data_IF_995416459647
#
_entry.id   IF_995416459647
#
_cell.length_a   1.000
_cell.length_b   1.000
_cell.length_c   1.000
_cell.angle_alpha   90.00
_cell.angle_beta   90.00
_cell.angle_gamma   90.00
#
_symmetry.space_group_name_H-M   'P 1'
#
loop_
_entity.id
_entity.type
_entity.pdbx_description
1 polymer ?
#
# COMPACT_ATOMS: atom_id res chain seq x y z
N UNK A 1 21.65 6.26 14.91
CA UNK A 1 21.67 5.88 13.68
C UNK A 1 20.46 5.50 12.84
N UNK A 2 20.60 5.70 11.86
CA UNK A 2 19.23 5.53 10.82
C UNK A 2 19.06 4.10 10.99
N UNK A 3 17.64 3.35 10.79
CA UNK A 3 17.35 1.92 11.17
C UNK A 3 17.83 1.24 9.70
N UNK A 4 18.01 -0.13 9.61
CA UNK A 4 18.43 -0.65 8.85
C UNK A 4 17.32 -1.40 7.28
N UNK A 5 15.92 -0.99 7.41
CA UNK A 5 15.11 -0.88 6.81
C UNK A 5 15.39 0.21 5.64
N UNK A 6 15.94 1.31 5.45
CA UNK A 6 16.32 2.42 4.73
C UNK A 6 17.43 1.88 3.70
N UNK A 7 17.95 0.54 3.95
CA UNK A 7 18.93 0.40 2.77
C UNK A 7 18.13 -0.73 1.80
N UNK A 8 16.81 -0.39 2.08
CA UNK A 8 16.11 -1.43 0.93
C UNK A 8 15.63 -0.47 -0.43
N UNK A 9 15.79 -0.72 -1.52
CA UNK A 9 14.96 0.38 -2.53
C UNK A 9 13.68 -0.24 -2.68
N UNK A 10 13.08 0.38 -3.52
CA UNK A 10 11.73 0.24 -4.06
C UNK A 10 11.67 0.53 -5.55
N UNK A 11 12.31 2.00 -5.66
CA UNK A 11 12.23 1.96 -7.23
C UNK A 11 14.30 2.17 -7.60
N UNK A 12 14.09 2.28 -8.46
CA UNK A 12 15.87 2.03 -9.17
C UNK A 12 15.78 2.33 -10.38
N UNK A 13 16.86 3.21 -10.97
CA UNK A 13 16.68 3.35 -12.92
C UNK A 13 17.94 4.07 -12.76
N UNK A 14 19.00 3.85 -13.26
CA UNK A 14 20.14 3.92 -14.06
C UNK A 14 20.38 5.36 -14.43
N UNK A 15 19.25 5.31 -15.35
CA UNK A 15 19.12 6.62 -16.42
C UNK A 15 18.49 8.04 -15.70
N UNK A 16 17.84 8.07 -14.65
CA UNK A 16 17.18 8.82 -13.58
C UNK A 16 18.05 9.85 -13.15
N UNK A 17 18.13 10.85 -13.58
CA UNK A 17 18.99 12.10 -13.60
C UNK A 17 17.92 13.23 -12.35
N UNK A 18 18.87 12.62 -11.09
CA UNK A 18 18.27 13.34 -10.11
C UNK A 18 19.52 13.27 -9.01
N UNK A 19 19.03 13.55 -7.58
CA UNK A 19 20.08 13.38 -6.76
C UNK A 19 20.40 11.98 -6.00
N UNK A 20 19.70 10.90 -6.29
CA UNK A 20 20.02 9.45 -6.43
C UNK A 20 19.31 8.50 -7.73
N UNK A 21 20.19 7.55 -8.00
CA UNK A 21 19.95 6.83 -9.02
C UNK A 21 18.17 5.54 -8.46
N UNK A 22 18.33 5.90 -7.13
CA UNK A 22 17.61 4.60 -6.60
C UNK A 22 16.83 5.74 -5.19
N UNK A 23 15.32 5.56 -4.78
CA UNK A 23 14.34 5.45 -3.90
C UNK A 23 14.40 4.17 -3.31
N UNK A 24 14.61 4.83 -1.58
CA UNK A 24 14.17 3.68 -0.31
C UNK A 24 12.38 2.90 -0.70
N UNK A 25 12.54 1.94 -0.32
CA UNK A 25 11.58 1.01 -0.25
C UNK A 25 10.33 1.98 0.57
N UNK A 26 10.58 2.26 1.81
CA UNK A 26 10.16 2.86 2.97
C UNK A 26 9.46 4.01 2.35
N UNK A 27 10.20 4.98 1.27
CA UNK A 27 9.70 6.34 1.17
C UNK A 27 8.05 5.91 0.12
N UNK A 28 8.73 5.29 -1.16
CA UNK A 28 7.74 4.83 -2.11
C UNK A 28 6.47 3.67 -1.42
N UNK A 29 6.69 3.19 -0.09
CA UNK A 29 5.89 2.54 0.75
C UNK A 29 4.60 4.10 1.00
N UNK A 30 5.41 4.85 1.21
CA UNK A 30 4.82 5.77 1.94
C UNK A 30 3.91 6.84 0.97
N UNK A 31 4.51 7.23 0.02
CA UNK A 31 4.45 8.06 -1.27
C UNK A 31 2.89 7.45 -1.22
N UNK A 32 2.82 5.79 -1.57
CA UNK A 32 1.59 5.00 -2.00
C UNK A 32 0.41 5.62 -1.05
N UNK A 33 0.89 4.91 0.00
CA UNK A 33 -0.30 5.49 0.88
C UNK A 33 -0.52 6.57 1.37
N UNK A 34 0.35 8.02 0.79
CA UNK A 34 -0.11 9.32 0.97
C UNK A 34 -1.33 9.63 -0.29
N UNK A 35 -0.90 8.62 -1.77
CA UNK A 35 -1.64 9.27 -2.57
C UNK A 35 -3.28 8.04 -2.35
N UNK A 36 -2.93 6.99 -1.37
CA UNK A 36 -4.20 6.63 -1.25
C UNK A 36 -5.01 7.41 -0.51
N UNK A 37 -4.74 7.96 0.77
CA UNK A 37 -4.89 9.22 1.72
C UNK A 37 -5.34 10.21 1.20
N UNK A 38 -4.83 10.65 0.25
CA UNK A 38 -5.66 11.51 -0.79
C UNK A 38 -6.87 11.49 -1.46
N UNK A 39 -6.93 10.31 -2.29
CA UNK A 39 -7.80 9.67 -3.17
C UNK A 39 -9.22 9.29 -1.89
N UNK A 40 -8.93 8.92 -0.84
CA UNK A 40 -9.81 8.95 0.17
C UNK A 40 -10.53 9.93 0.33
N UNK A 41 -9.49 11.13 0.62
CA UNK A 41 -10.05 12.23 1.07
C UNK A 41 -10.77 13.13 -0.06
N UNK A 42 -10.56 13.09 -1.68
CA UNK A 42 -11.10 13.86 -2.59
C UNK A 42 -12.26 12.80 -2.57
N UNK A 43 -12.69 11.65 -2.46
CA UNK A 43 -13.58 10.54 -3.01
C UNK A 43 -14.11 9.82 -1.54
N UNK A 44 -14.57 10.74 -0.90
CA UNK A 44 -15.16 9.99 0.55
C UNK A 44 -16.61 9.10 0.41
N UNK A 45 -16.87 9.42 -1.06
CA UNK A 45 -18.31 7.68 -1.31
C UNK A 45 -17.30 6.25 -1.29
N UNK A 46 -16.14 6.47 -2.10
CA UNK A 46 -15.25 5.36 -1.87
C UNK A 46 -14.86 4.40 -0.46
N UNK A 47 -14.70 5.47 0.96
CA UNK A 47 -14.68 5.30 1.59
C UNK A 47 -16.29 4.65 2.53
N UNK A 48 -16.82 5.21 2.46
CA UNK A 48 -18.31 5.09 2.85
C UNK A 48 -18.79 3.61 2.40
N UNK A 49 -18.21 3.55 0.93
CA UNK A 49 -18.87 2.15 0.24
C UNK A 49 -18.43 1.02 0.99
N UNK A 50 -17.10 1.17 0.75
CA UNK A 50 -15.78 -0.30 1.68
C UNK A 50 -16.43 -0.15 3.33
N UNK A 51 -16.67 0.79 3.78
CA UNK A 51 -17.25 0.95 5.20
C UNK A 51 -18.95 0.15 4.95
N UNK A 52 -19.76 -0.09 4.51
CA UNK A 52 -21.15 -0.59 3.61
C UNK A 52 -20.93 -1.86 3.69
N UNK A 53 -19.64 -2.11 2.74
CA UNK A 53 -19.03 -3.70 2.75
C UNK A 53 -18.91 -4.65 3.80
N UNK A 54 -17.98 -3.73 4.26
CA UNK A 54 -16.78 -4.48 4.87
C UNK A 54 -17.69 -4.44 6.95
N UNK A 55 -18.58 -3.52 6.92
CA UNK A 55 -19.08 -3.19 8.18
C UNK A 55 -18.00 -2.64 9.24
N UNK A 56 -17.18 -2.19 8.85
CA UNK A 56 -16.29 -1.74 9.63
C UNK A 56 -16.44 -0.18 9.82
N UNK A 57 -16.05 0.32 10.82
CA UNK A 57 -16.29 1.95 11.21
C UNK A 57 -15.45 2.75 10.42
N UNK A 58 -15.77 4.13 9.97
CA UNK A 58 -14.65 4.86 9.31
C UNK A 58 -13.12 4.90 9.53
N UNK A 59 -13.06 5.47 10.71
CA UNK A 59 -12.11 5.55 11.05
C UNK A 59 -11.05 4.03 11.61
N UNK A 60 -11.55 3.67 11.42
CA UNK A 60 -10.69 2.17 11.80
C UNK A 60 -9.99 1.73 10.26
N UNK A 61 -11.36 1.27 9.59
CA UNK A 61 -11.23 1.48 7.80
C UNK A 61 -10.17 2.24 7.44
N UNK A 62 -10.21 3.46 7.58
CA UNK A 62 -9.30 4.49 6.91
C UNK A 62 -8.28 4.06 7.01
N UNK A 63 -7.98 4.23 8.54
CA UNK A 63 -6.53 3.79 9.19
C UNK A 63 -5.62 2.72 8.84
N UNK A 64 -6.63 1.36 8.43
CA UNK A 64 -5.73 0.37 8.33
C UNK A 64 -6.11 0.57 6.61
N UNK A 65 -6.77 0.56 6.09
CA UNK A 65 -6.48 1.18 4.32
C UNK A 65 -4.86 2.20 4.23
N UNK A 66 -4.99 3.00 4.95
CA UNK A 66 -3.60 3.30 4.75
C UNK A 66 -2.38 2.87 4.76
N UNK A 67 -2.44 2.26 6.31
CA UNK A 67 -1.40 0.97 6.54
C UNK A 67 -1.04 -0.32 6.03
N UNK A 68 -2.35 -0.36 4.98
CA UNK A 68 -1.80 -1.80 4.25
C UNK A 68 -1.67 -1.07 2.90
N UNK A 69 -1.58 -0.24 2.78
CA UNK A 69 -1.11 0.25 1.65
C UNK A 69 0.12 0.69 1.50
N UNK A 70 0.72 1.25 2.62
CA UNK A 70 2.13 1.54 3.16
C UNK A 70 2.70 0.01 3.29
N UNK A 71 2.39 -0.99 3.31
CA UNK A 71 2.99 -2.32 3.48
C UNK A 71 2.84 -3.24 1.96
N UNK A 72 2.13 -2.28 1.06
CA UNK A 72 1.74 -3.27 -0.27
C UNK A 72 2.50 -4.26 -0.83
N UNK A 73 4.28 -3.35 -0.84
CA UNK A 73 5.48 -3.85 -1.37
C UNK A 73 6.18 -4.16 -0.45
N UNK A 74 5.76 -4.61 0.35
CA UNK A 74 6.85 -5.49 1.74
C UNK A 74 7.72 -6.74 1.19
N UNK A 75 6.98 -7.79 -0.51
CA UNK A 75 7.37 -8.33 -0.40
C UNK A 75 9.17 -8.23 -1.49
N UNK A 76 9.33 -6.45 -1.54
CA UNK A 76 10.73 -6.10 -1.84
C UNK A 76 11.57 -6.11 -0.67
N UNK A 77 11.40 -6.58 0.20
CA UNK A 77 12.65 -6.81 1.17
C UNK A 77 13.05 -8.18 0.94
N UNK A 78 12.82 -8.84 0.67
CA UNK A 78 13.59 -10.18 0.16
C UNK A 78 15.03 -9.90 -0.78
N UNK A 79 15.71 -10.58 -0.05
CA UNK A 79 17.40 -10.46 -0.58
C UNK A 79 17.29 -11.18 -2.51
N UNK A 80 16.16 -11.37 -2.80
CA UNK A 80 16.50 -12.20 -3.91
C UNK A 80 16.01 -10.68 -5.01
N UNK A 81 14.54 -9.93 -4.48
CA UNK A 81 14.13 -8.54 -5.20
C UNK A 81 15.26 -7.46 -5.43
N UNK A 82 16.21 -7.83 -3.84
CA UNK A 82 17.24 -6.62 -3.90
C UNK A 82 18.30 -7.00 -4.94
N UNK A 83 18.55 -7.95 -4.55
CA UNK A 83 19.53 -8.57 -5.98
C UNK A 83 19.39 -8.08 -7.40
N UNK A 84 17.99 -7.61 -8.10
CA UNK A 84 17.64 -7.53 -9.09
C UNK A 84 18.63 -6.32 -9.06
N UNK A 85 19.47 -5.56 -8.48
CA UNK A 85 19.89 -4.29 -8.93
C UNK A 85 21.68 -4.75 -7.61
N UNK A 86 22.45 -5.47 -8.60
CA UNK A 86 23.35 -6.16 -8.17
C UNK A 86 24.79 -4.54 -7.47
N UNK A 87 24.43 -3.74 -8.20
CA UNK A 87 25.42 -2.81 -7.96
C UNK A 87 24.44 -1.99 -6.70
N UNK A 88 23.41 -1.91 -6.49
CA UNK A 88 22.69 -1.26 -5.32
C UNK A 88 22.87 -2.41 -3.93
N UNK A 89 22.68 -3.65 -4.28
CA UNK A 89 22.87 -4.46 -3.63
C UNK A 89 24.52 -4.56 -2.83
N UNK A 90 25.25 -4.11 -3.48
CA UNK A 90 26.69 -4.20 -2.67
C UNK A 90 26.99 -2.87 -2.14
N UNK A 91 26.49 -1.87 -2.70
CA UNK A 91 26.46 -0.19 -1.94
C UNK A 91 25.62 -0.26 -0.57
N UNK A 92 23.97 -0.67 -0.79
CA UNK A 92 23.20 -0.66 0.45
C UNK A 92 23.59 -1.94 1.57
N UNK A 93 23.63 -2.93 1.41
CA UNK A 93 24.43 -4.30 2.06
C UNK A 93 25.51 -4.17 2.32
N UNK A 94 26.56 -3.64 1.51
CA UNK A 94 27.75 -4.23 1.51
C UNK A 94 27.76 -5.79 1.07
N UNK A 95 26.93 -6.24 0.25
CA UNK A 95 27.35 -7.73 -0.05
C UNK A 95 27.40 -7.77 -1.52
N UNK A 96 28.13 -9.20 -1.68
CA UNK A 96 28.34 -9.24 -3.32
C UNK A 96 28.24 -11.08 -3.68
N UNK A 97 27.70 -11.37 -2.11
CA UNK A 97 27.21 -12.67 -2.32
C UNK A 97 25.73 -12.99 -3.16
N UNK A 98 25.62 -13.43 -4.56
CA UNK A 98 23.80 -13.87 -5.31
C UNK A 98 22.62 -14.18 -4.28
N UNK A 99 21.64 -13.61 -4.48
CA UNK A 99 20.35 -13.78 -4.01
C UNK A 99 19.19 -14.10 -5.41
N UNK A 100 18.57 -15.48 -4.75
CA UNK A 100 17.67 -16.00 -5.93
C UNK A 100 16.25 -15.27 -5.73
N UNK A 101 15.98 -14.57 -7.31
CA UNK A 101 14.80 -13.99 -6.86
C UNK A 101 13.63 -15.29 -7.68
N UNK A 102 13.15 -15.97 -6.45
CA UNK A 102 12.31 -17.14 -7.44
C UNK A 102 10.90 -17.18 -7.25
N UNK A 103 10.56 -15.87 -6.62
CA UNK A 103 8.95 -15.68 -6.44
C UNK A 103 8.65 -14.08 -6.90
N UNK A 104 7.61 -13.52 -7.68
CA UNK A 104 7.19 -12.37 -7.73
C UNK A 104 7.37 -11.90 -6.21
N UNK A 105 7.61 -10.16 -5.72
CA UNK A 105 7.35 -9.62 -4.90
C UNK A 105 5.86 -9.36 -4.41
N UNK A 106 4.90 -9.67 -5.05
CA UNK A 106 3.50 -9.85 -5.14
C UNK A 106 3.42 -10.77 -3.81
N UNK A 107 3.94 -12.25 -4.12
CA UNK A 107 3.26 -13.34 -3.01
C UNK A 107 4.22 -13.48 -2.25
N UNK A 108 5.70 -12.91 -2.43
CA UNK A 108 6.56 -12.82 -1.06
C UNK A 108 5.84 -11.84 -0.12
N UNK A 109 5.36 -11.36 -0.22
CA UNK A 109 4.90 -9.75 0.98
C UNK A 109 3.50 -10.61 1.23
N UNK A 110 2.90 -11.07 0.34
CA UNK A 110 1.64 -12.18 0.83
C UNK A 110 1.95 -12.76 2.06
N UNK A 111 2.95 -13.83 1.64
CA UNK A 111 3.10 -14.85 2.41
C UNK A 111 3.54 -14.40 3.80
N UNK A 112 4.67 -13.40 3.70
CA UNK A 112 5.10 -13.02 4.47
C UNK A 112 4.20 -12.10 5.45
N UNK A 113 3.70 -10.99 5.34
CA UNK A 113 2.48 -10.52 5.90
C UNK A 113 1.59 -11.34 6.20
N UNK A 114 0.99 -12.40 5.64
CA UNK A 114 0.24 -12.90 6.31
C UNK A 114 0.24 -14.06 7.43
N UNK A 115 1.45 -14.57 7.40
CA UNK A 115 2.34 -15.53 8.38
C UNK A 115 3.00 -14.45 10.04
N UNK A 116 2.91 -12.96 9.27
CA UNK A 116 3.66 -12.51 10.45
C UNK A 116 2.76 -11.22 11.01
N UNK A 117 1.34 -10.80 10.40
CA UNK A 117 1.39 -9.21 10.88
C UNK A 117 0.46 -9.29 12.11
N UNK A 118 -0.45 -10.68 12.53
CA UNK A 118 -1.28 -10.43 13.77
C UNK A 118 -0.44 -10.74 14.48
N UNK A 119 0.64 -11.24 14.92
CA UNK A 119 1.91 -11.38 16.43
C UNK A 119 2.64 -10.35 16.00
N UNK A 120 3.28 -9.21 14.96
CA UNK A 120 3.93 -8.06 14.91
C UNK A 120 2.72 -7.28 15.44
N UNK A 121 2.14 -6.91 15.17
CA UNK A 121 0.72 -5.82 15.50
C UNK A 121 0.15 -5.99 16.98
N UNK A 122 0.93 -7.44 17.49
CA UNK A 122 0.08 -7.71 18.85
C UNK A 122 -1.40 -8.01 18.64
N UNK A 123 -2.07 -7.82 17.56
CA UNK A 123 -3.70 -8.23 17.15
C UNK A 123 -3.77 -9.35 16.54
N UNK A 124 -4.03 -10.55 17.76
CA UNK A 124 -4.38 -11.94 17.78
C UNK A 124 -6.20 -12.22 16.86
N UNK A 125 -6.48 -11.34 17.16
CA UNK A 125 -7.65 -11.09 16.35
C UNK A 125 -7.84 -11.41 14.53
N UNK A 126 -6.69 -11.26 14.52
CA UNK A 126 -6.32 -11.04 13.06
C UNK A 126 -5.84 -12.23 12.31
N UNK A 127 -5.52 -13.80 13.19
CA UNK A 127 -4.85 -14.49 13.26
C UNK A 127 -6.39 -15.61 13.24
N UNK A 128 -7.43 -15.11 13.71
CA UNK A 128 -8.46 -15.95 14.03
C UNK A 128 -8.92 -16.48 12.84
N UNK A 129 -9.70 -17.17 12.46
CA UNK A 129 -10.50 -18.16 11.63
C UNK A 129 -9.19 -18.39 10.62
N UNK A 130 -7.46 -18.94 11.11
CA UNK A 130 -6.67 -18.99 10.05
C UNK A 130 -6.12 -17.73 9.23
N UNK A 131 -6.34 -16.53 9.76
CA UNK A 131 -6.46 -15.67 8.76
C UNK A 131 -7.16 -15.25 8.04
N UNK A 132 -7.90 -15.79 7.84
CA UNK A 132 -8.89 -15.78 6.51
C UNK A 132 -9.69 -14.38 6.59
N UNK A 133 -9.97 -13.81 7.54
CA UNK A 133 -10.03 -12.47 7.28
C UNK A 133 -9.15 -11.55 7.28
N UNK A 134 -7.81 -11.78 7.35
CA UNK A 134 -6.87 -11.14 6.86
C UNK A 134 -6.34 -11.20 5.45
N UNK A 135 -6.63 -12.34 4.86
CA UNK A 135 -6.38 -12.49 3.39
C UNK A 135 -6.97 -11.79 1.98
N UNK A 136 -8.37 -11.34 2.34
CA UNK A 136 -8.76 -10.66 1.29
C UNK A 136 -8.26 -9.34 1.58
N UNK A 137 -7.78 -8.62 2.47
CA UNK A 137 -7.01 -7.07 2.42
C UNK A 137 -5.69 -7.44 2.03
N UNK A 138 -4.93 -8.43 2.54
CA UNK A 138 -3.63 -8.32 1.86
C UNK A 138 -3.31 -8.78 0.68
N UNK A 139 -4.14 -9.51 0.20
CA UNK A 139 -4.24 -10.37 -1.38
C UNK A 139 -4.73 -8.98 -2.64
N UNK A 140 -5.55 -8.29 -1.92
CA UNK A 140 -5.86 -7.09 -2.25
C UNK A 140 -4.64 -5.92 -3.05
N UNK A 141 -4.22 -5.44 -1.72
CA UNK A 141 -2.58 -4.55 -1.46
C UNK A 141 -1.67 -4.99 -2.11
N UNK A 142 -1.03 -6.28 -1.75
CA UNK A 142 0.16 -7.19 -2.78
C UNK A 142 -0.16 -7.75 -3.91
N UNK A 143 -1.29 -8.16 -4.38
CA UNK A 143 -1.53 -8.31 -6.03
C UNK A 143 -1.96 -6.95 -6.31
N UNK A 144 -1.01 -5.99 -6.13
CA UNK A 144 -1.23 -4.64 -7.14
C UNK A 144 -0.75 -4.44 -8.52
N UNK A 145 0.01 -5.68 -8.73
CA UNK A 145 0.63 -5.50 -10.44
C UNK A 145 -0.67 -6.40 -11.20
N UNK A 146 -1.92 -6.45 -10.73
CA UNK A 146 -3.39 -6.58 -11.85
C UNK A 146 -3.34 -8.68 -11.69
N UNK A 147 -2.23 -9.19 -10.76
CA UNK A 147 -2.65 -10.36 -10.14
C UNK A 147 -2.53 -10.83 -8.92
N UNK A 148 -3.69 -11.48 -8.32
CA UNK A 148 -3.49 -12.17 -6.77
C UNK A 148 -2.10 -12.36 -6.19
N UNK A 149 -1.68 -12.50 -5.71
CA UNK A 149 -0.83 -13.69 -5.16
C UNK A 149 -1.36 -14.88 -4.99
N UNK A 150 -0.21 -15.78 -5.09
CA UNK A 150 -0.10 -17.27 -5.32
C UNK A 150 -0.60 -17.71 -3.65
N UNK A 151 -1.10 -18.26 -3.29
CA UNK A 151 -1.64 -18.78 -1.84
C UNK A 151 -1.82 -20.22 -1.86
N UNK A 152 0.24 -20.24 -0.83
CA UNK A 152 0.28 -21.28 -0.63
C UNK A 152 0.02 -22.13 0.09
N UNK A 153 0.57 -23.50 0.27
CA UNK A 153 0.44 -24.36 1.73
C UNK A 153 1.13 -23.93 2.43
N UNK A 154 0.99 -24.29 3.71
CA UNK A 154 1.74 -23.64 5.00
C UNK A 154 3.08 -24.51 5.03
N UNK A 155 3.45 -25.65 4.15
CA UNK A 155 4.67 -26.05 4.24
C UNK A 155 5.40 -24.77 2.91
N UNK A 156 5.01 -24.60 2.06
CA UNK A 156 5.40 -24.37 0.75
C UNK A 156 5.91 -22.73 1.16
N UNK A 157 4.99 -21.79 1.98
CA UNK A 157 5.01 -20.73 2.75
C UNK A 157 6.10 -20.82 3.57
N UNK A 158 6.26 -21.48 4.72
CA UNK A 158 7.63 -21.64 5.21
C UNK A 158 9.45 -21.61 5.22
N UNK A 159 8.72 -22.65 3.63
CA UNK A 159 10.55 -22.72 2.81
C UNK A 159 10.34 -21.81 1.89
N UNK A 160 9.51 -20.58 1.63
CA UNK A 160 9.37 -19.71 0.90
C UNK A 160 9.85 -18.38 1.08
N UNK A 161 9.69 -17.99 2.95
CA UNK A 161 9.98 -17.26 4.09
C UNK A 161 11.47 -17.51 4.56
N UNK A 162 11.59 -18.90 4.80
CA UNK A 162 13.05 -19.36 4.98
C UNK A 162 14.02 -18.61 3.53
N UNK A 163 13.72 -18.86 2.55
CA UNK A 163 15.01 -18.83 1.29
C UNK A 163 14.86 -17.56 0.96
N UNK A 164 13.98 -16.50 1.07
CA UNK A 164 13.97 -15.00 0.81
C UNK A 164 13.82 -13.95 2.07
N UNK A 165 14.04 -14.51 3.27
CA UNK A 165 13.85 -13.62 4.56
C UNK A 165 14.73 -13.79 5.27
N UNK A 166 15.86 -14.10 5.26
CA UNK A 166 16.79 -14.35 6.45
C UNK A 166 16.57 -13.16 7.52
N UNK A 167 17.15 -13.65 8.92
CA UNK A 167 16.44 -12.97 10.34
C UNK A 167 16.50 -11.63 10.25
N UNK A 168 17.43 -11.26 9.43
CA UNK A 168 17.98 -9.42 9.72
C UNK A 168 16.51 -9.25 8.48
N UNK A 169 16.81 -9.80 7.78
CA UNK A 169 15.43 -9.02 6.38
C UNK A 169 14.25 -9.13 7.33
N UNK A 170 13.59 -10.35 7.61
CA UNK A 170 12.79 -10.66 8.64
C UNK A 170 12.52 -9.45 10.05
N UNK A 171 13.42 -8.94 10.62
CA UNK A 171 13.97 -7.88 11.33
C UNK A 171 13.29 -6.83 11.09
N UNK A 172 14.07 -6.03 9.89
CA UNK A 172 14.06 -5.30 9.29
C UNK A 172 12.87 -4.61 8.30
N UNK A 173 12.16 -5.33 8.46
CA UNK A 173 10.42 -5.48 7.64
C UNK A 173 9.83 -5.37 8.86
N UNK A 174 9.90 -5.93 10.13
CA UNK A 174 9.06 -6.24 11.22
C UNK A 174 9.42 -4.71 12.18
N UNK A 175 10.69 -3.72 11.81
CA UNK A 175 11.06 -2.57 12.14
C UNK A 175 10.26 -1.44 11.40
N UNK A 176 10.11 -2.01 9.97
CA UNK A 176 9.32 -0.55 9.62
C UNK A 176 7.96 -1.06 9.44
N UNK A 177 7.52 -2.08 9.52
CA UNK A 177 5.81 -2.52 10.01
C UNK A 177 5.00 -1.75 11.02
N UNK A 178 6.12 -2.03 11.87
CA UNK A 178 5.99 -1.22 13.56
C UNK A 178 6.02 -0.06 13.32
N UNK A 179 6.97 0.82 12.75
CA UNK A 179 7.41 2.46 12.76
C UNK A 179 5.84 2.82 11.88
N UNK A 180 5.70 2.27 10.44
CA UNK A 180 4.43 2.80 9.77
C UNK A 180 2.86 2.26 10.37
N UNK A 181 3.13 1.43 11.68
CA UNK A 181 1.74 1.31 12.48
C UNK A 181 1.69 2.63 13.29
N UNK A 182 2.65 2.91 14.33
CA UNK A 182 2.85 4.02 14.83
C UNK A 182 2.63 5.39 14.70
N UNK A 183 3.23 5.59 13.12
CA UNK A 183 3.23 6.60 12.33
C UNK A 183 1.61 6.83 11.73
N UNK A 184 1.04 5.79 11.10
CA UNK A 184 -0.33 5.51 10.36
C UNK A 184 -1.72 5.31 10.92
N UNK A 185 -1.32 4.94 12.11
CA UNK A 185 -2.79 3.84 13.05
C UNK A 185 -2.66 5.00 14.95
N UNK A 186 -3.93 5.39 15.19
CA UNK A 186 -4.49 5.33 16.80
C UNK A 186 -3.51 4.53 17.10
N UNK A 187 -2.94 5.05 18.55
CA UNK A 187 -2.40 4.39 19.66
C UNK A 187 -3.29 3.03 20.26
N UNK A 188 -5.26 3.34 20.13
CA UNK A 188 -6.30 2.88 20.26
C UNK A 188 -6.91 2.31 19.40
N UNK A 189 -5.93 2.23 18.52
CA UNK A 189 -6.80 1.15 17.18
C UNK A 189 -6.84 -0.37 17.74
N UNK A 190 -8.30 -0.72 17.71
CA UNK A 190 -8.37 -2.54 18.34
C UNK A 190 -9.00 -2.56 16.88
N UNK A 191 -9.08 -3.51 16.50
CA UNK A 191 -9.30 -4.47 15.71
C UNK A 191 -10.73 -4.70 16.01
N UNK A 192 -12.04 -4.83 15.28
CA UNK A 192 -12.84 -5.02 15.72
C UNK A 192 -13.08 -6.69 15.99
N UNK A 193 -13.78 -7.29 16.82
CA UNK A 193 -14.01 -8.63 16.98
C UNK A 193 -15.22 -9.26 15.71
N UNK A 194 -14.92 -10.01 14.94
CA UNK A 194 -15.18 -10.84 14.06
C UNK A 194 -16.62 -11.44 14.10
N UNK A 195 -17.26 -10.73 13.59
CA UNK A 195 -18.84 -11.60 13.53
C UNK A 195 -19.07 -12.53 12.75
N UNK A 196 -19.85 -13.37 12.54
CA UNK A 196 -20.37 -14.36 11.63
C UNK A 196 -20.75 -13.31 10.15
N UNK A 197 -20.18 -14.30 8.97
CA UNK A 197 -19.91 -13.52 7.71
C UNK A 197 -19.31 -12.66 7.69
N UNK A 198 -18.46 -12.18 8.25
CA UNK A 198 -17.12 -10.86 8.52
C UNK A 198 -16.26 -11.41 7.06
N UNK A 199 -16.09 -12.67 6.76
CA UNK A 199 -15.11 -12.62 5.73
C UNK A 199 -15.72 -12.46 4.61
N UNK A 200 -17.32 -12.94 4.38
CA UNK A 200 -17.68 -12.42 2.75
C UNK A 200 -17.27 -11.25 2.69
N UNK A 201 -18.06 -9.99 3.93
CA UNK A 201 -17.90 -8.50 3.56
C UNK A 201 -16.51 -8.21 3.77
N UNK A 202 -15.65 -8.64 3.82
CA UNK A 202 -13.96 -8.01 3.61
C UNK A 202 -13.85 -9.01 2.32
N UNK A 203 -14.07 -9.79 1.77
CA UNK A 203 -13.78 -10.06 0.08
C UNK A 203 -14.80 -9.37 -0.52
N UNK A 204 -15.87 -8.87 -0.31
CA UNK A 204 -16.71 -7.56 -0.96
C UNK A 204 -15.27 -6.54 -0.87
N UNK A 205 -15.19 -5.99 0.45
CA UNK A 205 -14.53 -4.62 0.37
C UNK A 205 -13.39 -4.79 -0.89
N UNK A 206 -13.16 -5.68 -0.69
CA UNK A 206 -11.45 -5.98 -0.82
C UNK A 206 -11.57 -5.37 -2.29
N UNK A 207 -12.13 -5.96 -3.01
CA UNK A 207 -11.85 -5.47 -4.34
C UNK A 207 -12.03 -4.13 -4.89
N UNK A 208 -12.93 -3.50 -4.11
CA UNK A 208 -12.35 -1.73 -4.13
C UNK A 208 -11.30 -1.12 -3.91
N UNK A 209 -10.87 -1.99 -2.66
CA UNK A 209 -9.31 -1.54 -2.13
C UNK A 209 -8.36 -2.41 -3.33
N UNK A 210 -8.53 -3.45 -3.98
CA UNK A 210 -7.48 -3.36 -5.23
C UNK A 210 -7.56 -2.53 -5.87
N UNK A 211 -8.50 -2.16 -7.04
CA UNK A 211 -8.40 -0.72 -7.55
C UNK A 211 -7.75 0.40 -6.98
N UNK A 212 -8.01 0.86 -5.25
CA UNK A 212 -7.44 1.73 -4.49
C UNK A 212 -5.79 1.56 -4.81
N UNK A 213 -5.54 0.48 -4.53
CA UNK A 213 -4.01 -0.09 -4.41
C UNK A 213 -3.37 0.26 -5.67
N UNK A 214 -3.74 -0.32 -6.91
CA UNK A 214 -3.37 -0.33 -8.03
C UNK A 214 -2.99 1.49 -8.41
N UNK A 215 -4.02 2.32 -8.65
CA UNK A 215 -4.14 3.65 -8.50
C UNK A 215 -3.19 4.28 -7.68
N UNK A 216 -3.47 3.73 -6.18
CA UNK A 216 -1.74 4.49 -5.49
C UNK A 216 -0.76 4.00 -5.72
N UNK A 217 -0.35 3.09 -6.27
CA UNK A 217 0.68 2.51 -6.01
C UNK A 217 1.68 3.62 -7.81
N UNK A 218 0.66 3.06 -9.00
CA UNK A 218 0.78 4.26 -10.38
C UNK A 218 1.09 5.66 -9.55
N UNK A 219 0.20 6.47 -8.94
CA UNK A 219 0.46 7.95 -8.70
C UNK A 219 1.98 7.92 -7.89
N UNK A 220 2.14 7.37 -6.53
CA UNK A 220 3.32 7.10 -5.74
C UNK A 220 4.28 6.69 -6.62
N UNK A 221 4.55 5.84 -7.86
CA UNK A 221 5.26 5.67 -8.62
C UNK A 221 6.01 6.43 -10.08
N UNK A 222 5.29 7.95 -9.90
CA UNK A 222 5.20 8.89 -10.98
C UNK A 222 6.56 9.93 -10.63
N UNK A 223 7.62 10.05 -10.90
CA UNK A 223 8.89 10.63 -10.85
C UNK A 223 8.52 12.09 -10.57
N UNK A 224 7.91 12.52 -11.76
CA UNK A 224 7.28 13.93 -11.14
C UNK A 224 7.05 14.34 -10.37
N UNK A 225 6.02 13.41 -9.41
CA UNK A 225 5.53 13.58 -8.00
C UNK A 225 6.29 13.20 -7.36
N UNK A 226 6.90 12.09 -6.84
CA UNK A 226 7.66 11.57 -6.21
C UNK A 226 9.43 11.63 -6.59
N UNK A 227 10.24 12.20 -6.71
CA UNK A 227 11.48 12.39 -7.31
C UNK A 227 12.17 11.40 -6.23
N UNK A 228 13.07 10.73 -6.75
CA UNK A 228 13.90 9.84 -5.65
C UNK A 228 14.99 10.89 -4.65
N UNK A 229 14.21 10.44 -3.74
CA UNK A 229 14.83 11.01 -2.29
C UNK A 229 16.35 9.40 -2.29
N UNK A 230 17.44 10.47 -1.40
CA UNK A 230 18.00 9.44 -0.47
C UNK A 230 17.44 9.49 1.09
N UNK A 231 17.65 8.48 1.62
CA UNK A 231 17.15 8.32 3.12
C UNK A 231 18.06 9.21 3.76
N UNK A 232 17.39 10.47 4.08
CA UNK A 232 18.05 11.46 4.76
C UNK A 232 17.17 12.29 6.05
N UNK A 233 15.84 12.06 5.74
CA UNK A 233 15.10 12.16 6.72
C UNK A 233 13.98 10.80 7.28
N UNK A 234 13.33 11.04 8.99
CA UNK A 234 13.20 10.02 9.24
C UNK A 234 11.61 10.06 8.70
N UNK A 235 10.86 8.48 9.05
CA UNK A 235 9.32 8.15 8.23
C UNK A 235 8.49 9.02 8.40
N UNK A 236 8.25 9.99 9.85
CA UNK A 236 8.00 10.81 10.26
C UNK A 236 7.84 12.37 9.38
N UNK A 237 9.40 12.96 9.75
CA UNK A 237 9.24 13.88 8.79
C UNK A 237 9.19 13.58 6.97
N UNK A 238 9.30 12.60 6.71
CA UNK A 238 9.67 12.07 5.24
C UNK A 238 7.49 12.12 4.98
N UNK A 239 6.82 11.64 5.78
CA UNK A 239 5.81 11.72 5.76
C UNK A 239 4.52 13.05 5.53
N UNK A 240 5.21 13.88 6.63
CA UNK A 240 5.10 14.96 6.64
C UNK A 240 5.32 16.12 5.38
N UNK A 241 6.55 16.03 5.20
CA UNK A 241 6.96 16.91 4.36
C UNK A 241 7.25 16.95 2.90
N UNK A 242 7.13 15.38 2.68
CA UNK A 242 7.11 15.24 1.22
C UNK A 242 5.86 14.11 0.94
N UNK A 243 5.51 13.34 1.10
CA UNK A 243 4.28 12.35 0.65
C UNK A 243 3.20 12.80 0.52
N UNK A 244 2.93 13.04 1.66
CA UNK A 244 1.10 13.98 2.08
C UNK A 244 1.31 14.98 0.75
N UNK A 245 2.23 16.44 0.44
CA UNK A 245 2.32 17.02 -0.02
C UNK A 245 2.25 17.03 -1.81
N UNK A 246 3.32 15.81 -1.97
CA UNK A 246 3.49 15.14 -3.01
C UNK A 246 2.28 14.33 -3.63
N UNK A 247 1.41 13.44 -3.00
CA UNK A 247 0.21 13.19 -3.33
C UNK A 247 -1.50 14.02 -3.36
N UNK A 248 -1.02 15.26 -2.54
CA UNK A 248 -2.21 16.43 -2.94
C UNK A 248 -1.91 16.88 -4.52
N UNK A 249 -0.80 17.26 -4.47
CA UNK A 249 0.14 17.53 -6.00
C UNK A 249 0.01 16.46 -7.54
N UNK A 250 -0.12 15.28 -6.64
CA UNK A 250 -0.73 13.99 -7.64
C UNK A 250 -1.85 13.91 -8.02
N UNK A 251 -2.54 14.38 -7.08
CA UNK A 251 -4.14 14.22 -7.62
C UNK A 251 -5.39 15.12 -8.42
N UNK A 252 -4.24 16.07 -7.97
CA UNK A 252 -4.54 17.72 -8.88
C UNK A 252 -4.27 17.31 -10.50
N UNK A 253 -3.02 16.94 -10.18
CA UNK A 253 -2.49 16.96 -11.28
C UNK A 253 -2.52 15.79 -12.69
N UNK A 254 -3.36 14.57 -11.61
CA UNK A 254 -3.54 13.64 -12.58
C UNK A 254 -5.11 14.17 -13.09
N UNK A 255 -5.98 14.63 -13.18
CA UNK A 255 -7.45 15.33 -12.77
C UNK A 255 -8.43 14.04 -11.94
N UNK A 256 -7.69 13.58 -10.99
CA UNK A 256 -8.51 12.28 -10.39
C UNK A 256 -8.91 13.00 -8.76
N UNK A 257 -8.53 14.32 -8.57
CA UNK A 257 -9.50 14.99 -8.28
C UNK A 257 -11.07 15.02 -8.45
N UNK A 258 -11.90 15.12 -6.98
CA UNK A 258 -13.36 15.32 -7.12
C UNK A 258 -13.99 16.82 -7.32
N UNK A 259 -14.29 17.38 -8.28
CA UNK A 259 -15.17 18.28 -8.67
C UNK A 259 -16.64 18.24 -8.39
N UNK A 260 -17.44 18.33 -7.23
CA UNK A 260 -18.97 18.31 -7.25
C UNK A 260 -19.20 19.68 -8.07
N UNK A 261 -20.04 19.95 -9.13
CA UNK A 261 -20.40 20.25 -10.13
C UNK A 261 -21.84 21.01 -9.17
N UNK A 262 -22.31 22.24 -9.00
CA UNK A 262 -23.97 22.26 -8.96
C UNK A 262 -24.43 21.83 -10.05
N UNK A 263 -25.79 21.11 -9.89
CA UNK A 263 -26.51 20.75 -11.39
C UNK A 263 -27.55 21.63 -11.18
N UNK A 264 -27.27 22.55 -12.78
CA UNK A 264 -27.41 23.95 -13.25
C UNK A 264 -28.92 23.77 -13.49
N UNK A 265 -30.05 22.35 -13.83
CA UNK A 265 -30.81 21.91 -14.97
C UNK A 265 -29.85 21.66 -16.26
N UNK A 266 -31.03 21.15 -16.78
CA UNK A 266 -30.52 20.17 -17.90
C UNK A 266 -30.59 21.52 -19.09
N UNK A 267 -31.47 22.34 -19.36
CA UNK A 267 -31.17 23.16 -20.07
C UNK A 267 -30.01 24.03 -20.20
N UNK A 268 -29.67 24.44 -18.95
CA UNK A 268 -28.15 24.73 -18.45
C UNK A 268 -27.08 24.12 -18.92
N UNK A 269 -27.07 22.45 -18.94
CA UNK A 269 -26.11 21.69 -19.07
C UNK A 269 -26.24 21.44 -21.04
N UNK A 270 -27.46 21.11 -21.18
CA UNK A 270 -27.80 21.15 -22.62
C UNK A 270 -28.25 22.27 -23.43
N UNK A 271 -27.60 23.41 -23.98
CA UNK A 271 -28.05 24.70 -24.61
C UNK A 271 -28.97 24.42 -24.92
N UNK A 272 -28.74 23.51 -26.74
CA UNK A 272 -29.54 22.88 -27.50
C UNK A 272 -30.97 22.65 -27.36
N UNK A 273 -31.21 22.44 -26.17
CA UNK A 273 -32.51 21.71 -25.48
C UNK A 273 -33.62 22.79 -24.91
N UNK A 274 -34.53 23.01 -26.24
CA UNK A 274 -35.58 24.54 -25.50
C UNK A 274 -36.51 23.98 -24.84
N UNK A 275 -36.98 22.99 -24.59
CA UNK A 275 -37.92 21.95 -23.77
C UNK A 275 -37.57 20.55 -23.09
N UNK A 276 -37.49 20.51 -22.10
CA UNK A 276 -37.54 19.33 -21.39
C UNK A 276 -38.49 18.35 -21.52
N UNK A 277 -38.18 17.32 -22.11
CA UNK A 277 -39.09 16.29 -22.61
C UNK A 277 -39.62 15.45 -21.34
N UNK A 278 -40.78 15.03 -21.22
CA UNK A 278 -41.63 14.51 -19.91
C UNK A 278 -40.49 13.48 -19.58
N UNK A 279 -39.50 12.42 -20.14
CA UNK A 279 -38.46 11.95 -19.62
C UNK A 279 -37.47 12.33 -18.81
N UNK A 280 -37.15 13.86 -19.24
CA UNK A 280 -36.11 15.05 -18.62
C UNK A 280 -36.70 16.07 -17.91
N UNK A 281 -38.00 15.83 -17.33
CA UNK A 281 -38.97 16.69 -16.78
C UNK A 281 -38.57 16.18 -15.15
#
# INVERSE_FOLDING_TARGET
MQADYFHYWGKADEKYVGATTWHPLVYHSLDVAACGHALLTVQPSWLRTMQRLSGLRSEILQQWIIFLLAIHDAGKFSDGFQFLRPDLWKILHGRTDKARYGERHDTLGYELTLANLSQWLRQPDLAKRSGQCLQPWLASVTGHHGKPPKNLSKGDSAMLLRDHYPVHVRNDVKQFILETQNLLMSQDFQWTALLEGQVERYRQASWMLSGLAVTADWLGSNTRWFPYHKPDVDITEYWNTIALPGAQKAIVESGLGSTTAHFPGIGKLFPHISSSTPLQA
#
